data_IF_449859480740
#
_entry.id   IF_449859480740
#
_cell.length_a   1.000
_cell.length_b   1.000
_cell.length_c   1.000
_cell.angle_alpha   90.00
_cell.angle_beta   90.00
_cell.angle_gamma   90.00
#
_symmetry.space_group_name_H-M   'P 1'
#
loop_
_entity.id
_entity.type
_entity.pdbx_description
1 polymer ?
#
# COMPACT_ATOMS: atom_id res chain seq x y z
N UNK A 1 12.74 0.79 6.80
CA UNK A 1 13.34 1.24 5.58
C UNK A 1 13.16 2.28 5.42
N UNK A 2 14.05 3.81 5.15
CA UNK A 2 13.79 4.86 5.11
C UNK A 2 13.63 5.36 3.43
N UNK A 3 12.85 6.53 2.76
CA UNK A 3 12.75 6.97 1.61
C UNK A 3 11.39 6.71 1.22
N UNK A 4 11.17 7.03 -0.11
CA UNK A 4 9.73 7.23 -0.66
C UNK A 4 9.38 6.01 -1.35
N UNK A 5 10.29 5.03 -1.94
CA UNK A 5 10.43 3.74 -2.37
C UNK A 5 9.50 2.99 -1.07
N UNK A 6 9.35 3.11 0.03
CA UNK A 6 9.02 2.55 1.05
C UNK A 6 7.77 2.96 1.80
N UNK A 7 7.10 3.92 0.92
CA UNK A 7 5.71 4.45 1.74
C UNK A 7 4.94 2.63 1.43
N UNK A 8 3.94 2.94 2.34
CA UNK A 8 2.66 2.33 2.23
C UNK A 8 1.41 2.86 0.82
N UNK A 9 1.04 2.11 0.69
CA UNK A 9 0.86 2.00 -0.62
C UNK A 9 -0.39 1.28 -1.25
N UNK A 10 -2.04 1.47 -1.50
CA UNK A 10 -2.90 0.73 -2.61
C UNK A 10 -2.72 1.42 -3.94
N UNK A 11 -2.77 0.19 -4.97
CA UNK A 11 -2.90 -0.16 -6.51
C UNK A 11 -4.05 -0.46 -6.56
N UNK A 12 -5.49 0.32 -7.04
CA UNK A 12 -6.54 -0.63 -7.29
C UNK A 12 -6.31 -1.14 -8.74
N UNK A 13 -6.96 -2.15 -8.98
CA UNK A 13 -7.34 -2.35 -10.65
C UNK A 13 -8.81 -2.31 -10.76
N UNK A 14 -10.04 -2.03 -9.68
CA UNK A 14 -11.37 -2.28 -10.25
C UNK A 14 -11.76 -1.12 -8.83
N UNK A 15 -13.21 -0.64 -9.72
CA UNK A 15 -13.82 0.19 -8.69
C UNK A 15 -14.42 -0.04 -7.40
N UNK A 16 -14.45 -1.51 -7.41
CA UNK A 16 -14.86 -2.14 -6.28
C UNK A 16 -13.25 -2.58 -5.34
N UNK A 17 -12.49 -2.47 -5.45
CA UNK A 17 -11.07 -2.70 -5.11
C UNK A 17 -10.69 -0.91 -4.26
N UNK A 18 -11.81 -0.10 -5.54
CA UNK A 18 -10.70 1.46 -4.61
C UNK A 18 -11.87 1.24 -3.37
N UNK A 19 -13.27 0.98 -3.53
CA UNK A 19 -14.29 1.57 -2.48
C UNK A 19 -13.86 0.78 -1.24
N UNK A 20 -13.58 -0.57 -1.28
CA UNK A 20 -12.55 -1.48 -0.33
C UNK A 20 -11.70 -0.67 0.53
N UNK A 21 -10.81 -0.55 -0.46
CA UNK A 21 -9.32 0.48 -0.13
C UNK A 21 -9.47 1.27 0.82
N UNK A 22 -10.91 2.30 0.60
CA UNK A 22 -10.74 3.51 0.91
C UNK A 22 -11.60 2.86 2.56
N UNK A 23 -12.64 2.12 2.50
CA UNK A 23 -13.28 1.54 3.45
C UNK A 23 -12.32 1.38 4.88
N UNK A 24 -11.53 0.09 4.31
CA UNK A 24 -10.60 -0.21 5.44
C UNK A 24 -9.18 0.52 5.57
N UNK A 25 -8.85 1.89 4.69
CA UNK A 25 -8.04 2.42 5.72
C UNK A 25 -8.48 3.31 6.49
N UNK A 26 -9.87 4.31 5.80
CA UNK A 26 -10.74 5.09 6.95
C UNK A 26 -11.06 4.33 8.61
N UNK A 27 -11.31 2.80 8.43
CA UNK A 27 -11.12 2.09 9.78
C UNK A 27 -10.37 2.13 10.25
N UNK A 28 -9.04 1.40 9.51
CA UNK A 28 -7.87 1.34 10.39
C UNK A 28 -7.24 3.12 10.73
N UNK A 29 -7.54 3.99 9.98
CA UNK A 29 -7.26 5.40 10.51
C UNK A 29 -7.36 5.38 11.90
N UNK A 30 -8.96 5.33 12.33
CA UNK A 30 -9.65 5.64 12.85
C UNK A 30 -8.82 5.26 14.21
N UNK A 31 -8.60 3.33 14.09
CA UNK A 31 -7.93 2.76 15.38
C UNK A 31 -6.54 2.93 15.15
N UNK A 32 -5.67 3.67 14.74
CA UNK A 32 -4.57 4.14 14.72
C UNK A 32 -4.54 5.53 15.98
N UNK A 33 -5.68 6.14 15.27
CA UNK A 33 -5.79 7.93 15.95
C UNK A 33 -6.15 7.23 17.29
N UNK A 34 -6.84 6.13 17.60
CA UNK A 34 -7.56 6.04 19.06
C UNK A 34 -6.53 5.55 20.06
N UNK A 35 -5.60 5.01 19.53
CA UNK A 35 -4.12 4.46 19.99
C UNK A 35 -3.48 5.64 20.01
N UNK A 36 -3.43 7.28 19.16
CA UNK A 36 -2.37 7.82 19.57
C UNK A 36 -0.93 8.13 18.33
N UNK A 37 -1.54 6.49 17.57
CA UNK A 37 -0.22 6.35 16.26
C UNK A 37 0.21 7.30 15.39
N UNK A 38 -0.89 8.12 15.49
CA UNK A 38 -0.44 9.16 14.17
C UNK A 38 -1.46 9.21 13.11
N UNK A 39 -1.65 10.02 12.20
CA UNK A 39 -3.02 9.35 10.84
C UNK A 39 -2.36 8.64 9.70
N UNK A 40 -2.83 7.81 9.31
CA UNK A 40 -2.76 6.73 8.06
C UNK A 40 -1.83 7.24 7.39
N UNK A 41 -1.04 6.87 6.58
CA UNK A 41 -0.26 7.75 5.26
C UNK A 41 -0.38 7.09 4.17
N UNK A 42 -1.52 6.07 4.06
CA UNK A 42 -1.25 4.85 2.84
C UNK A 42 -1.82 5.62 1.60
N UNK A 43 -1.10 5.73 0.66
CA UNK A 43 -1.67 6.32 -0.99
C UNK A 43 -2.83 5.37 -1.53
N UNK A 44 -3.69 5.70 -1.98
CA UNK A 44 -4.64 4.96 -2.63
C UNK A 44 -5.01 5.47 -4.01
N UNK A 45 -4.49 5.08 -5.02
CA UNK A 45 -4.33 5.30 -6.49
C UNK A 45 -5.01 3.98 -8.11
N UNK A 46 -5.32 4.61 -8.88
CA UNK A 46 -5.55 3.31 -9.47
C UNK A 46 -4.14 3.13 -10.13
N UNK A 47 -4.26 1.29 -10.39
CA UNK A 47 -2.87 0.62 -10.89
C UNK A 47 -2.56 1.23 -12.34
N UNK A 48 -3.56 2.15 -13.12
CA UNK A 48 -3.50 2.35 -14.19
C UNK A 48 -2.46 4.04 -14.97
N UNK A 49 -2.68 4.15 -13.50
CA UNK A 49 -1.42 5.55 -13.24
C UNK A 49 -0.08 5.25 -12.42
N UNK A 50 0.25 3.77 -12.35
CA UNK A 50 1.14 3.70 -11.49
C UNK A 50 1.84 2.03 -12.29
N UNK A 51 2.34 2.29 -13.10
CA UNK A 51 2.89 0.93 -13.82
C UNK A 51 3.74 0.25 -13.21
N UNK A 52 3.33 -1.30 -13.57
CA UNK A 52 4.20 -2.10 -12.84
C UNK A 52 5.04 -2.42 -13.77
N UNK A 53 6.49 -2.55 -12.92
CA UNK A 53 7.75 -2.62 -13.17
C UNK A 53 8.64 -3.62 -12.56
N UNK A 54 8.98 -4.79 -12.70
CA UNK A 54 9.14 -5.82 -12.31
C UNK A 54 11.02 -5.34 -11.58
N UNK A 55 10.81 -5.82 -10.39
CA UNK A 55 12.12 -6.03 -9.83
C UNK A 55 13.52 -7.29 -10.54
N UNK A 56 14.70 -7.02 -10.14
CA UNK A 56 15.37 -8.04 -10.95
C UNK A 56 15.07 -9.49 -10.22
N UNK A 57 15.52 -10.13 -10.85
CA UNK A 57 15.56 -11.83 -10.26
C UNK A 57 15.66 -12.27 -8.71
N UNK A 58 16.34 -11.98 -8.94
CA UNK A 58 17.36 -11.61 -7.21
C UNK A 58 16.24 -11.49 -6.59
N UNK A 59 15.59 -10.25 -6.53
CA UNK A 59 14.44 -9.95 -6.03
C UNK A 59 12.78 -10.71 -5.68
N UNK A 60 12.80 -11.35 -6.60
CA UNK A 60 11.70 -12.54 -6.60
C UNK A 60 11.78 -13.90 -5.63
N UNK A 61 10.56 -13.63 -4.78
CA UNK A 61 10.69 -14.83 -3.88
C UNK A 61 11.94 -14.78 -3.06
N UNK A 62 12.30 -13.41 -2.42
CA UNK A 62 13.39 -13.41 -2.21
C UNK A 62 13.50 -14.21 -0.57
N UNK A 63 12.55 -14.10 0.67
CA UNK A 63 12.14 -14.54 1.31
C UNK A 63 12.02 -16.04 1.16
N UNK A 64 11.74 -16.55 0.08
CA UNK A 64 11.98 -17.90 0.21
C UNK A 64 13.37 -18.80 0.05
N UNK A 65 14.09 -17.77 -1.34
CA UNK A 65 15.20 -18.43 -1.53
C UNK A 65 16.38 -18.23 -0.18
N UNK A 66 15.97 -17.47 0.72
CA UNK A 66 16.94 -17.27 1.65
C UNK A 66 16.38 -17.64 3.11
#
# INVERSE_FOLDING_TARGET
DVGTQYRSAIYYTSPEQEQVARELTAVYGHELERRRLGEITTEIRPASDTPYYYAEDAHQQYLAKN
#
